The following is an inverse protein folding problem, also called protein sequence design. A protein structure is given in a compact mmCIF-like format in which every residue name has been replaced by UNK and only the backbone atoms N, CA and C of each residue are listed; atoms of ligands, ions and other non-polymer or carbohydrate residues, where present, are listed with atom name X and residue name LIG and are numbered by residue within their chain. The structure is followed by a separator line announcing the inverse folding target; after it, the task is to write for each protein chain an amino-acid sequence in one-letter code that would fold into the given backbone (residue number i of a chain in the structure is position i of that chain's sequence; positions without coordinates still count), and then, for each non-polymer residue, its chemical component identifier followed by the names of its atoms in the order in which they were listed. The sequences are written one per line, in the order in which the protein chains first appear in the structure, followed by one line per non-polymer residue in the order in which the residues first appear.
data_IF_535927788641
#
_entry.id   IF_535927788641
#
_cell.length_a   1.000
_cell.length_b   1.000
_cell.length_c   1.000
_cell.angle_alpha   90.00
_cell.angle_beta   90.00
_cell.angle_gamma   90.00
#
_symmetry.space_group_name_H-M   'P 1'
#
loop_
_entity.id
_entity.type
_entity.pdbx_description
1 polymer ?
#
# COMPACT_ATOMS: atom_id res chain seq x y z
N UNK A 1 9.63 25.78 0.96
CA UNK A 1 9.36 26.42 1.91
C UNK A 1 9.08 25.05 2.77
N UNK A 2 9.37 25.28 4.15
CA UNK A 2 10.08 24.72 5.25
C UNK A 2 8.32 23.96 5.90
N UNK A 3 8.55 22.44 5.80
CA UNK A 3 8.01 21.33 6.29
C UNK A 3 7.35 21.88 7.37
N UNK A 4 5.74 21.55 7.82
CA UNK A 4 4.82 21.93 8.40
C UNK A 4 5.26 20.95 9.51
N UNK A 5 5.53 21.93 10.94
CA UNK A 5 5.82 20.69 12.05
C UNK A 5 4.87 20.20 12.74
N UNK A 6 4.66 18.56 12.69
CA UNK A 6 3.58 17.95 13.30
C UNK A 6 4.03 17.95 15.09
N UNK A 7 2.55 18.38 16.01
CA UNK A 7 3.11 18.80 17.13
C UNK A 7 3.58 17.87 17.93
N UNK A 8 4.28 17.93 18.97
CA UNK A 8 5.14 16.84 19.75
C UNK A 8 4.40 16.10 20.57
N UNK A 9 3.14 16.92 21.06
CA UNK A 9 2.17 15.41 21.75
C UNK A 9 1.36 14.94 20.74
N UNK A 10 1.21 14.72 19.19
CA UNK A 10 0.36 14.18 18.58
C UNK A 10 1.46 12.63 18.48
N UNK A 11 0.36 11.45 18.08
CA UNK A 11 1.13 9.63 17.72
C UNK A 11 0.60 9.45 16.50
N UNK A 12 1.16 8.84 16.26
CA UNK A 12 1.21 7.63 14.72
C UNK A 12 -0.46 6.90 15.27
N UNK A 13 -0.95 7.01 14.51
CA UNK A 13 -2.23 5.87 14.88
C UNK A 13 -2.50 4.97 13.73
N UNK A 14 -1.73 5.54 12.57
CA UNK A 14 -1.50 4.53 11.24
C UNK A 14 -0.38 4.60 10.67
N UNK A 15 -0.05 3.49 10.12
CA UNK A 15 1.26 3.72 9.28
C UNK A 15 0.59 2.38 7.99
N UNK A 16 1.12 3.25 6.59
CA UNK A 16 0.92 2.03 5.38
C UNK A 16 2.17 0.87 5.71
N UNK A 17 2.09 -0.12 4.84
CA UNK A 17 2.92 -0.53 3.86
C UNK A 17 3.81 0.01 3.51
N UNK A 18 5.20 -0.25 2.82
CA UNK A 18 5.81 0.49 1.81
C UNK A 18 5.10 0.20 0.61
N UNK A 19 4.78 1.15 -0.66
CA UNK A 19 4.59 1.27 -1.80
C UNK A 19 5.87 1.84 -2.60
N UNK A 20 5.50 1.53 -3.79
CA UNK A 20 6.45 1.45 -5.02
C UNK A 20 5.52 1.72 -6.41
N UNK A 21 6.09 1.97 -7.42
CA UNK A 21 5.33 2.46 -8.57
C UNK A 21 4.35 1.34 -9.21
N UNK A 22 4.82 0.02 -8.56
CA UNK A 22 3.85 -1.40 -8.79
C UNK A 22 2.48 -1.76 -7.90
N UNK A 23 2.69 -0.83 -6.84
CA UNK A 23 1.65 -1.23 -6.12
C UNK A 23 1.11 -0.27 -4.99
N UNK A 24 1.59 0.89 -5.55
CA UNK A 24 0.88 2.55 -5.10
C UNK A 24 -0.31 2.62 -5.28
N UNK A 25 -1.55 2.78 -4.64
CA UNK A 25 -2.79 3.40 -4.30
C UNK A 25 -2.94 4.59 -5.40
N UNK A 26 -3.59 4.42 -7.08
CA UNK A 26 -3.75 5.13 -7.57
C UNK A 26 -3.96 6.48 -7.00
N UNK A 27 -5.51 6.49 -6.12
CA UNK A 27 -5.62 7.51 -5.52
C UNK A 27 -4.63 8.26 -5.04
N UNK A 28 -3.36 8.10 -4.53
CA UNK A 28 -2.94 8.82 -4.30
C UNK A 28 -1.09 9.34 -4.84
N UNK A 29 -1.70 9.33 -6.67
CA UNK A 29 -1.44 9.68 -7.54
C UNK A 29 -2.10 10.96 -7.87
N UNK A 30 -3.69 11.41 -7.74
CA UNK A 30 -4.30 12.29 -7.90
C UNK A 30 -4.66 12.72 -6.41
N UNK A 31 -5.76 13.94 -7.02
CA UNK A 31 -5.93 14.34 -6.11
C UNK A 31 -6.65 14.52 -4.79
N UNK A 32 -6.09 14.54 -3.61
CA UNK A 32 -6.43 13.77 -2.28
C UNK A 32 -6.18 14.50 -1.34
N UNK A 33 -6.87 14.50 0.13
CA UNK A 33 -6.67 15.13 1.45
C UNK A 33 -6.15 14.65 2.54
N UNK A 34 -5.78 14.37 3.50
CA UNK A 34 -5.79 13.69 5.02
C UNK A 34 -7.36 14.30 5.40
N UNK A 35 -8.06 13.71 6.46
CA UNK A 35 -8.86 14.22 7.20
C UNK A 35 -8.69 15.16 8.02
N UNK A 36 -9.91 15.66 8.87
CA UNK A 36 -9.71 16.65 9.45
C UNK A 36 -8.74 16.11 10.90
N UNK A 37 -8.14 16.70 11.29
CA UNK A 37 -7.21 16.62 12.24
C UNK A 37 -5.96 15.63 12.64
N UNK A 38 -6.09 15.25 10.69
CA UNK A 38 -4.96 13.89 10.63
C UNK A 38 -3.63 14.57 9.48
N UNK A 39 -2.52 14.50 10.38
CA UNK A 39 -1.03 14.87 9.58
C UNK A 39 -1.03 13.81 8.88
N UNK A 40 -0.51 13.54 7.55
CA UNK A 40 0.00 12.74 6.82
C UNK A 40 1.70 13.08 7.09
N UNK A 41 2.51 12.03 7.00
CA UNK A 41 4.24 12.21 6.87
C UNK A 41 4.33 11.11 6.06
N UNK A 42 5.28 11.98 4.83
CA UNK A 42 5.70 10.60 4.06
C UNK A 42 6.97 10.42 4.15
N UNK A 43 7.40 9.18 3.79
CA UNK A 43 9.04 8.86 4.61
C UNK A 43 9.48 8.26 3.35
N UNK A 44 10.65 8.42 2.48
CA UNK A 44 11.13 8.06 1.42
C UNK A 44 11.99 7.22 2.01
N UNK A 45 12.29 6.27 1.24
CA UNK A 45 13.79 4.81 1.83
C UNK A 45 14.29 4.48 0.52
N UNK A 46 14.15 5.03 -0.98
CA UNK A 46 14.87 4.46 -1.73
C UNK A 46 13.61 5.63 -2.88
N UNK A 47 14.63 5.90 -4.14
CA UNK A 47 14.28 6.96 -4.98
C UNK A 47 14.08 8.39 -4.73
N UNK A 48 13.11 8.81 -5.76
CA UNK A 48 12.44 9.70 -5.29
C UNK A 48 10.75 10.33 -4.83
N UNK A 49 10.34 10.82 -4.22
CA UNK A 49 8.75 11.19 -4.52
C UNK A 49 8.71 12.78 -4.69
N UNK A 50 7.70 13.18 -5.89
CA UNK A 50 7.74 14.86 -6.01
C UNK A 50 6.28 14.96 -5.61
N UNK A 51 6.22 16.33 -4.24
CA UNK A 51 4.75 16.15 -3.64
C UNK A 51 4.21 17.63 -4.67
N UNK A 52 3.28 17.83 -4.95
CA UNK A 52 2.42 18.76 -5.29
C UNK A 52 1.41 18.77 -4.48
N UNK A 53 1.22 20.43 -3.80
CA UNK A 53 0.51 20.88 -2.99
C UNK A 53 -0.75 22.09 -3.88
N UNK A 54 -1.93 21.95 -3.79
CA UNK A 54 -3.10 23.02 -4.09
C UNK A 54 -3.84 23.44 -3.02
N UNK A 55 -4.01 24.73 -3.54
CA UNK A 55 -5.15 25.48 -2.49
C UNK A 55 -6.65 24.83 -2.34
N UNK A 56 -7.21 24.38 -3.44
CA UNK A 56 -8.44 23.60 -2.49
C UNK A 56 -8.37 22.37 -3.82
N UNK A 57 -9.41 21.03 -3.74
CA UNK A 57 -10.13 20.70 -4.56
C UNK A 57 -10.07 20.80 -6.29
N UNK A 58 -10.03 22.15 -6.64
CA UNK A 58 -10.43 22.47 -8.40
C UNK A 58 -9.42 23.08 -8.91
N UNK A 59 -8.12 23.13 -7.91
CA UNK A 59 -6.94 24.18 -8.22
C UNK A 59 -5.96 23.00 -9.57
N UNK A 60 -5.76 23.67 -10.61
CA UNK A 60 -5.48 22.80 -11.95
C UNK A 60 -3.90 23.02 -11.28
N UNK A 61 -2.97 23.87 -10.84
CA UNK A 61 -2.01 24.48 -11.13
C UNK A 61 -1.26 24.33 -9.45
N UNK A 62 -0.55 23.62 -8.82
CA UNK A 62 0.59 23.73 -7.33
C UNK A 62 1.24 25.24 -7.34
N UNK A 63 0.51 24.87 -6.15
CA UNK A 63 1.10 26.07 -5.17
C UNK A 63 2.17 25.87 -5.05
N UNK A 64 2.89 24.58 -4.38
CA UNK A 64 3.78 24.43 -3.95
C UNK A 64 4.49 22.72 -4.64
N UNK A 65 5.44 22.41 -4.41
CA UNK A 65 6.31 21.55 -5.21
C UNK A 65 7.50 21.31 -4.79
N UNK A 66 7.46 19.86 -3.70
CA UNK A 66 8.89 19.11 -2.93
C UNK A 66 9.08 18.29 -3.54
N UNK A 67 10.64 17.98 -3.85
CA UNK A 67 11.47 17.05 -4.21
C UNK A 67 11.52 15.91 -3.14
N UNK A 68 11.40 15.20 -2.79
CA UNK A 68 12.06 14.23 -1.47
C UNK A 68 12.08 13.10 -1.52
N UNK A 69 13.70 12.88 -1.35
CA UNK A 69 14.87 11.78 -1.66
C UNK A 69 14.66 11.11 -0.54
N UNK A 70 15.39 9.74 -0.80
CA UNK A 70 15.62 8.57 -0.05
C UNK A 70 16.48 9.57 1.01
N UNK A 71 15.46 8.49 2.84
CA UNK A 71 16.41 9.31 3.69
C UNK A 71 15.69 10.58 4.08
N UNK A 72 14.52 10.89 3.64
CA UNK A 72 14.02 12.29 4.03
C UNK A 72 12.46 11.84 4.13
N UNK A 73 11.98 12.88 4.68
CA UNK A 73 10.33 13.43 4.48
C UNK A 73 9.61 14.69 4.39
N UNK A 74 8.54 14.33 3.77
CA UNK A 74 7.71 15.55 4.07
C UNK A 74 6.69 15.19 4.70
N UNK A 75 5.63 16.32 5.52
CA UNK A 75 4.43 16.45 5.87
C UNK A 75 3.07 16.87 5.04
N UNK A 76 2.07 16.70 5.03
CA UNK A 76 0.56 17.50 5.21
C UNK A 76 0.06 17.61 5.82
N UNK A 77 -0.30 18.85 6.17
CA UNK A 77 -1.53 19.43 6.93
C UNK A 77 -2.76 18.92 7.01
N UNK A 78 -3.24 18.70 8.03
CA UNK A 78 -5.14 18.21 7.77
C UNK A 78 -5.98 19.11 6.68
N UNK A 79 -6.70 18.05 5.67
CA UNK A 79 -7.06 18.58 4.41
C UNK A 79 -7.08 19.50 3.67
N UNK A 80 -5.38 19.77 3.69
CA UNK A 80 -4.68 20.27 2.51
C UNK A 80 -4.72 19.39 1.55
N UNK A 81 -4.87 19.78 -0.06
CA UNK A 81 -5.01 19.36 -0.94
C UNK A 81 -3.46 18.79 -1.98
N UNK A 82 -2.97 17.31 -1.91
CA UNK A 82 -1.68 17.07 -2.49
C UNK A 82 -2.19 15.83 -3.25
N UNK A 83 -1.17 15.81 -4.47
CA UNK A 83 -1.00 14.10 -5.11
C UNK A 83 0.60 14.04 -4.99
N UNK A 84 1.03 13.01 -5.27
CA UNK A 84 2.21 12.37 -5.13
C UNK A 84 2.90 12.01 -6.98
N UNK A 85 3.79 12.04 -7.14
CA UNK A 85 4.52 11.32 -8.38
C UNK A 85 5.77 10.99 -8.11
N UNK A 86 6.10 9.42 -8.63
CA UNK A 86 7.04 8.63 -8.12
C UNK A 86 7.88 8.49 -9.17
N UNK A 87 9.48 8.39 -9.14
CA UNK A 87 10.37 7.72 -9.57
C UNK A 87 10.42 6.81 -10.03
N UNK A 88 10.99 6.20 -10.86
CA UNK A 88 10.85 4.53 -11.03
C UNK A 88 11.25 3.48 -10.21
N UNK A 89 12.48 4.04 -9.20
CA UNK A 89 12.52 2.87 -8.15
C UNK A 89 12.18 4.01 -6.74
N UNK A 90 11.08 4.61 -6.44
CA UNK A 90 10.93 5.11 -5.72
C UNK A 90 9.84 3.85 -4.64
N UNK A 91 10.55 3.89 -3.51
CA UNK A 91 9.97 3.41 -2.01
C UNK A 91 9.89 4.08 -1.18
N UNK A 92 8.03 4.09 -0.84
CA UNK A 92 7.83 5.13 0.48
C UNK A 92 7.17 4.37 0.90
N UNK A 93 6.64 5.20 2.49
CA UNK A 93 5.54 5.00 3.41
C UNK A 93 4.92 6.35 4.01
N UNK A 94 3.53 5.88 4.11
CA UNK A 94 3.10 7.45 4.74
C UNK A 94 2.58 6.78 6.51
N UNK A 95 2.91 7.87 7.34
CA UNK A 95 2.29 8.17 8.36
C UNK A 95 1.29 8.80 8.73
N UNK A 96 0.23 8.21 9.82
CA UNK A 96 -0.98 9.33 9.97
C UNK A 96 -1.00 9.55 11.48
N UNK A 97 -0.68 10.91 11.57
CA UNK A 97 -0.91 11.21 12.94
C UNK A 97 -2.11 12.12 13.51
N UNK A 98 -2.10 12.05 14.65
CA UNK A 98 -3.82 12.78 15.20
C UNK A 98 -3.31 12.90 16.74
N UNK A 99 -3.98 14.40 17.30
CA UNK A 99 -3.78 14.74 18.26
C UNK A 99 -4.39 13.42 19.41
N UNK A 100 -3.74 13.58 20.94
CA UNK A 100 -3.76 12.38 21.74
C UNK A 100 -5.31 12.10 22.09
N UNK A 101 -6.27 13.08 22.12
CA UNK A 101 -7.93 12.93 22.06
C UNK A 101 -8.53 12.70 21.21
N UNK A 102 -7.75 12.22 20.06
CA UNK A 102 -8.68 11.95 18.74
C UNK A 102 -9.14 10.16 18.45
N UNK A 103 -9.63 9.78 19.54
CA UNK A 103 -10.23 8.34 19.75
C UNK A 103 -11.50 8.24 18.76
N UNK A 104 -12.11 8.89 17.66
CA UNK A 104 -12.84 8.89 16.87
C UNK A 104 -11.93 7.95 15.29
N UNK A 105 -12.97 6.39 15.61
CA UNK A 105 -13.10 5.56 14.37
C UNK A 105 -13.63 6.15 12.52
N UNK A 106 -13.35 7.26 12.73
CA UNK A 106 -14.27 7.93 11.09
C UNK A 106 -13.32 8.80 10.17
N UNK A 107 -12.92 7.63 9.26
CA UNK A 107 -12.46 8.37 7.90
C UNK A 107 -10.58 9.14 8.15
N UNK A 108 -9.87 7.95 7.96
CA UNK A 108 -8.69 8.49 7.67
C UNK A 108 -7.92 9.18 5.87
N UNK A 109 -8.94 8.94 5.61
CA UNK A 109 -8.99 9.77 3.95
C UNK A 109 -9.89 9.75 3.31
N UNK A 110 -10.39 10.97 2.49
CA UNK A 110 -11.14 10.85 1.65
C UNK A 110 -10.47 11.05 0.12
N UNK A 111 -10.43 9.86 -1.20
CA UNK A 111 -10.63 9.91 -2.45
C UNK A 111 -12.06 9.39 -3.31
N UNK A 112 -12.04 10.67 -4.10
CA UNK A 112 -13.72 10.18 -4.97
C UNK A 112 -12.91 9.13 -6.10
N UNK A 113 -13.76 7.92 -5.65
CA UNK A 113 -13.64 7.20 -6.28
C UNK A 113 -14.61 7.40 -7.74
N UNK A 114 -13.61 7.01 -9.15
CA UNK A 114 -14.12 7.82 -10.12
C UNK A 114 -14.93 5.92 -10.62
N UNK A 115 -16.27 6.31 -9.98
CA UNK A 115 -17.27 5.34 -10.46
C UNK A 115 -17.75 5.22 -12.09
N UNK A 116 -16.68 3.82 -12.40
CA UNK A 116 -17.38 3.58 -13.68
C UNK A 116 -18.12 1.77 -13.15
N UNK A 117 -18.99 1.70 -13.30
CA UNK A 117 -20.66 1.18 -12.76
C UNK A 117 -19.66 -0.75 -13.46
N UNK A 118 -19.48 -1.54 -11.81
CA UNK A 118 -20.36 -2.80 -12.09
C UNK A 118 -19.82 -3.37 -10.73
N UNK A 119 -21.31 -3.71 -10.05
CA UNK A 119 -21.48 -4.57 -8.92
C UNK A 119 -20.44 -4.60 -7.64
N UNK A 120 -21.18 -4.24 -6.67
CA UNK A 120 -20.95 -4.16 -5.22
C UNK A 120 -21.48 -5.88 -4.94
N UNK A 121 -19.90 -6.24 -3.67
CA UNK A 121 -20.44 -6.48 -2.37
C UNK A 121 -19.04 -5.95 -1.78
N UNK A 122 -19.07 -6.09 -0.48
CA UNK A 122 -18.13 -6.56 0.83
C UNK A 122 -17.88 -7.47 1.21
N UNK A 123 -16.76 -8.16 1.44
CA UNK A 123 -16.09 -8.98 2.44
C UNK A 123 -14.96 -8.41 2.95
N UNK A 124 -15.31 -7.73 4.52
CA UNK A 124 -14.50 -7.88 5.54
C UNK A 124 -14.24 -9.17 6.60
N UNK A 125 -13.23 -9.02 7.39
CA UNK A 125 -11.97 -10.45 7.99
C UNK A 125 -11.66 -11.65 6.87
N UNK A 126 -9.74 -11.37 7.33
CA UNK A 126 -9.38 -11.76 8.08
C UNK A 126 -8.01 -12.06 9.07
N UNK A 127 -8.49 -11.99 10.45
CA UNK A 127 -7.86 -11.45 11.28
C UNK A 127 -7.05 -13.38 11.66
N UNK A 128 -5.15 -12.67 11.80
CA UNK A 128 -4.72 -13.86 12.24
C UNK A 128 -4.34 -15.30 11.92
N UNK A 129 -3.37 -15.89 11.66
CA UNK A 129 -2.09 -16.61 12.67
C UNK A 129 -1.58 -17.60 11.78
N UNK A 130 0.11 -17.45 12.20
CA UNK A 130 0.87 -18.48 12.59
C UNK A 130 1.20 -19.39 12.48
N UNK A 131 2.43 -19.87 11.51
CA UNK A 131 3.05 -21.09 11.51
C UNK A 131 3.25 -21.79 12.32
N UNK A 132 2.95 -23.33 12.96
CA UNK A 132 4.18 -24.22 12.64
C UNK A 132 4.53 -25.26 11.68
N UNK A 133 5.90 -25.37 11.53
CA UNK A 133 6.28 -27.19 10.84
C UNK A 133 6.84 -27.51 11.90
N UNK A 134 5.94 -28.91 12.24
CA UNK A 134 7.24 -30.55 12.16
C UNK A 134 6.60 -31.65 12.49
N UNK A 135 7.31 -32.54 11.31
CA UNK A 135 7.58 -34.02 11.21
C UNK A 135 7.02 -35.03 12.22
N UNK A 136 7.49 -36.06 11.37
CA UNK A 136 6.73 -37.88 11.36
C UNK A 136 5.42 -38.05 10.74
N UNK A 137 5.79 -38.89 9.76
CA UNK A 137 6.41 -40.15 9.45
C UNK A 137 5.30 -41.54 9.64
N UNK A 138 5.31 -42.35 8.20
CA UNK A 138 5.03 -44.08 8.01
C UNK A 138 3.20 -44.35 7.92
N UNK A 139 3.43 -45.40 7.57
CA UNK A 139 2.52 -46.58 6.75
C UNK A 139 0.94 -46.26 6.87
N UNK A 140 0.66 -46.53 5.55
CA UNK A 140 -0.49 -47.67 5.88
C UNK A 140 -0.50 -48.03 3.91
N UNK A 141 -0.55 -49.21 3.70
CA UNK A 141 -0.54 -50.28 2.49
C UNK A 141 -1.77 -50.00 2.33
N UNK A 142 -2.34 -50.16 0.63
CA UNK A 142 -3.27 -51.18 0.27
C UNK A 142 -2.64 -51.49 -1.23
N UNK A 143 -2.92 -52.89 -1.43
CA UNK A 143 -2.75 -53.51 -2.50
C UNK A 143 -4.27 -53.30 -3.91
N UNK A 144 -4.15 -53.26 -4.73
CA UNK A 144 -4.84 -53.52 -5.95
C UNK A 144 -4.10 -53.92 -7.37
N UNK A 145 -3.51 -55.30 -7.37
CA UNK A 145 -3.63 -55.99 -8.79
C UNK A 145 -4.33 -55.87 -9.89
N UNK A 146 -3.68 -55.75 -11.35
CA UNK A 146 -3.43 -56.33 -11.92
C UNK A 146 -3.44 -55.97 -13.36
N UNK A 147 -2.35 -56.67 -14.21
CA UNK A 147 -2.07 -57.00 -15.90
C UNK A 147 -2.51 -55.73 -16.90
N UNK A 148 -1.70 -55.60 -17.92
CA UNK A 148 -0.09 -56.37 -18.64
C UNK A 148 -0.09 -55.69 -20.02
N UNK A 149 0.92 -56.42 -20.66
CA UNK A 149 1.43 -56.22 -21.83
C UNK A 149 2.63 -54.75 -22.47
N UNK A 150 3.63 -55.03 -22.20
CA UNK A 150 4.51 -55.07 -23.25
C UNK A 150 4.62 -54.09 -24.51
N UNK A 151 5.45 -52.77 -24.17
CA UNK A 151 5.46 -51.75 -25.11
C UNK A 151 6.61 -52.44 -25.83
N UNK A 152 6.00 -51.61 -27.04
CA UNK A 152 7.01 -52.20 -28.78
C UNK A 152 8.27 -51.59 -28.60
N UNK A 153 9.17 -51.79 -28.52
CA UNK A 153 10.79 -50.77 -29.19
C UNK A 153 11.00 -50.97 -30.77
N UNK A 154 10.66 -50.61 -31.50
CA UNK A 154 11.39 -50.50 -32.87
C UNK A 154 11.89 -49.17 -33.08
N UNK A 155 13.85 -49.50 -32.94
CA UNK A 155 14.22 -48.79 -33.84
C UNK A 155 15.60 -49.40 -34.55
N UNK A 156 15.33 -49.34 -35.61
CA UNK A 156 16.51 -49.25 -36.65
C UNK A 156 17.34 -48.47 -36.65
N UNK A 157 18.60 -48.53 -36.86
CA UNK A 157 20.07 -48.45 -38.25
C UNK A 157 21.30 -48.02 -37.40
N UNK A 158 22.14 -48.86 -38.12
CA UNK A 158 23.55 -48.36 -38.38
C UNK A 158 24.12 -50.86 -37.97
#
# INVERSE_FOLDING_TARGET
MSHLRIPASWKVKRSTPFFTKQNVPAALLTHHNTAAGVFGQLCVMEGTVTYYGFADEQATEPEAKVVINAGQFATSPPQYWHRIELSDDAQFNINFWVADDADGESGLFHAKERLTERLLRPVWFVQDMILPVNHRGFFHSNMANRDAFAMHRRLRTG
#
